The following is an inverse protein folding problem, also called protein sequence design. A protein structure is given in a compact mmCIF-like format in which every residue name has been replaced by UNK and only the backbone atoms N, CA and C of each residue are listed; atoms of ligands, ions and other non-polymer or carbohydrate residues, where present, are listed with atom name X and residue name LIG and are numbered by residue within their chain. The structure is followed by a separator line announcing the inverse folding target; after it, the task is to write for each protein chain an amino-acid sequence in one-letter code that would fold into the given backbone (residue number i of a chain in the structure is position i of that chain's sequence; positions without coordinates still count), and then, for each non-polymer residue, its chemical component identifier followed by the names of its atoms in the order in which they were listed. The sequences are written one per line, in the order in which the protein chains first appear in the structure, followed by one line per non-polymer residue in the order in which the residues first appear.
data_IF_988355010702
#
_entry.id   IF_988355010702
#
_cell.length_a   1.000
_cell.length_b   1.000
_cell.length_c   1.000
_cell.angle_alpha   90.00
_cell.angle_beta   90.00
_cell.angle_gamma   90.00
#
_symmetry.space_group_name_H-M   'P 1'
#
loop_
_entity.id
_entity.type
_entity.pdbx_description
1 polymer ?
#
# COMPACT_ATOMS: atom_id res chain seq x y z
N UNK A 1 -19.42 25.34 17.11
CA UNK A 1 -18.99 24.60 15.58
C UNK A 1 -17.74 24.66 15.00
N UNK A 2 -16.80 26.08 15.97
CA UNK A 2 -15.55 25.65 15.11
C UNK A 2 -14.26 25.19 16.23
N UNK A 3 -14.74 25.29 17.47
CA UNK A 3 -14.38 24.14 18.35
C UNK A 3 -14.36 22.65 17.97
N UNK A 4 -15.26 22.17 17.32
CA UNK A 4 -15.25 20.69 16.86
C UNK A 4 -14.91 20.73 15.62
N UNK A 5 -14.41 21.64 14.61
CA UNK A 5 -14.05 21.35 13.67
C UNK A 5 -11.92 21.25 14.16
N UNK A 6 -11.93 22.28 15.05
CA UNK A 6 -10.62 22.39 15.39
C UNK A 6 -10.37 21.09 16.39
N UNK A 7 -11.22 20.32 16.91
CA UNK A 7 -10.71 19.07 17.76
C UNK A 7 -10.60 18.31 16.82
N UNK A 8 -11.67 17.86 15.91
CA UNK A 8 -11.64 16.92 14.48
C UNK A 8 -10.25 17.30 13.96
N UNK A 9 -10.01 18.51 13.78
CA UNK A 9 -8.04 18.25 12.81
C UNK A 9 -6.94 17.68 14.05
N UNK A 10 -7.33 18.56 15.18
CA UNK A 10 -6.03 17.82 16.00
C UNK A 10 -6.37 16.55 16.11
N UNK A 11 -7.36 15.72 16.60
CA UNK A 11 -7.51 14.35 16.05
C UNK A 11 -6.94 13.59 15.24
N UNK A 12 -7.43 14.38 13.90
CA UNK A 12 -6.54 13.56 12.35
C UNK A 12 -5.02 13.55 12.76
N UNK A 13 -5.04 14.89 12.93
CA UNK A 13 -3.58 15.00 13.01
C UNK A 13 -2.70 14.06 13.99
N UNK A 14 -3.39 13.76 15.14
CA UNK A 14 -2.55 12.68 16.51
C UNK A 14 -2.70 11.22 15.25
N UNK A 15 -3.74 10.67 14.66
CA UNK A 15 -3.92 9.36 13.76
C UNK A 15 -2.42 9.62 13.10
N UNK A 16 -2.66 10.38 12.24
CA UNK A 16 -1.57 10.34 11.21
C UNK A 16 -0.12 10.24 11.64
N UNK A 17 0.12 11.50 12.82
CA UNK A 17 1.57 11.05 13.29
C UNK A 17 1.52 10.27 13.97
N UNK A 18 0.33 8.92 14.94
CA UNK A 18 0.51 7.66 15.72
C UNK A 18 1.00 6.93 14.39
N UNK A 19 -0.03 6.67 13.55
CA UNK A 19 0.41 6.01 12.41
C UNK A 19 1.18 5.83 11.69
N UNK A 20 2.39 7.10 11.12
CA UNK A 20 3.86 6.95 10.71
C UNK A 20 5.00 6.59 11.87
N UNK A 21 4.84 6.65 13.17
CA UNK A 21 5.52 6.61 14.04
C UNK A 21 5.47 4.78 14.12
N UNK A 22 4.13 4.49 14.61
CA UNK A 22 4.02 2.91 14.54
C UNK A 22 4.97 2.35 13.37
N UNK A 23 4.56 2.96 12.10
CA UNK A 23 5.48 2.29 11.02
C UNK A 23 7.38 1.69 11.30
N UNK A 24 7.77 3.44 11.66
CA UNK A 24 8.92 3.59 11.89
C UNK A 24 9.37 2.95 13.09
N UNK A 25 8.82 2.27 13.78
CA UNK A 25 9.51 1.91 15.23
C UNK A 25 9.23 0.31 14.83
N UNK A 26 8.25 -0.23 13.90
CA UNK A 26 8.13 -1.33 13.88
C UNK A 26 8.54 -2.13 12.01
N UNK A 27 9.20 -1.18 11.87
CA UNK A 27 9.09 -1.76 9.96
C UNK A 27 10.28 -0.33 9.09
N UNK A 28 10.03 -0.17 8.24
CA UNK A 28 10.64 0.62 7.47
C UNK A 28 9.81 2.01 7.23
N UNK A 29 10.23 3.21 7.32
CA UNK A 29 9.64 4.51 7.19
C UNK A 29 8.95 4.12 5.51
N UNK A 30 8.44 5.17 5.02
CA UNK A 30 7.33 4.92 3.86
C UNK A 30 7.90 6.00 2.88
N UNK A 31 9.05 5.78 2.00
CA UNK A 31 10.08 5.72 0.81
C UNK A 31 9.13 6.02 -0.60
N UNK A 32 8.69 6.67 -0.96
CA UNK A 32 7.51 6.74 -2.44
C UNK A 32 8.58 6.25 -3.38
N UNK A 33 8.36 5.12 -4.08
CA UNK A 33 9.25 5.09 -5.41
C UNK A 33 8.41 5.46 -6.43
N UNK A 34 9.85 6.29 -6.78
CA UNK A 34 9.55 7.11 -8.32
C UNK A 34 8.96 6.08 -9.33
N UNK A 35 7.95 6.76 -10.14
CA UNK A 35 7.00 5.85 -11.31
C UNK A 35 8.50 5.48 -12.22
N UNK A 36 9.25 6.13 -12.76
CA UNK A 36 10.03 5.41 -14.01
C UNK A 36 10.73 3.82 -12.84
N UNK A 37 11.22 4.34 -12.04
CA UNK A 37 11.44 2.77 -11.08
C UNK A 37 10.56 1.73 -10.75
N UNK A 38 9.77 2.02 -10.72
CA UNK A 38 8.87 0.79 -11.01
C UNK A 38 8.33 -0.11 -12.27
N UNK A 39 8.01 0.86 -13.21
CA UNK A 39 8.09 0.38 -14.33
C UNK A 39 9.72 -0.42 -14.90
N UNK A 40 10.61 0.22 -14.58
CA UNK A 40 11.81 -0.52 -15.09
C UNK A 40 12.16 -1.78 -13.90
N UNK A 41 11.44 -1.86 -12.79
CA UNK A 41 11.27 -2.84 -12.04
C UNK A 41 10.76 -4.04 -12.77
N UNK A 42 9.00 -3.62 -12.70
CA UNK A 42 8.12 -4.78 -13.47
C UNK A 42 8.74 -5.13 -14.63
N UNK A 43 9.15 -4.27 -15.41
CA UNK A 43 10.12 -5.24 -16.46
C UNK A 43 11.10 -6.16 -17.09
N UNK A 44 11.95 -5.68 -15.59
CA UNK A 44 13.22 -6.46 -15.25
C UNK A 44 12.49 -8.26 -15.08
N UNK A 45 11.30 -7.92 -13.93
CA UNK A 45 10.73 -9.53 -13.69
C UNK A 45 9.84 -10.01 -14.50
N UNK A 46 9.88 -9.81 -15.87
CA UNK A 46 9.01 -10.39 -16.76
C UNK A 46 7.65 -11.16 -16.27
N UNK A 47 7.00 -10.41 -15.19
CA UNK A 47 5.56 -11.08 -15.12
C UNK A 47 4.46 -11.56 -16.30
N UNK A 48 4.08 -12.17 -16.57
CA UNK A 48 2.92 -12.47 -17.27
C UNK A 48 1.65 -12.29 -16.75
N UNK A 49 0.51 -12.95 -17.51
CA UNK A 49 -0.89 -12.91 -17.73
C UNK A 49 -0.98 -14.59 -16.34
N UNK A 50 -1.62 -14.99 -15.60
CA UNK A 50 -0.85 -15.92 -14.91
C UNK A 50 -0.54 -16.02 -13.87
N UNK A 51 0.60 -15.01 -13.52
CA UNK A 51 1.45 -14.79 -12.25
C UNK A 51 0.69 -13.79 -11.65
N UNK A 52 1.05 -13.83 -10.02
CA UNK A 52 1.06 -13.04 -9.11
C UNK A 52 1.86 -12.51 -8.64
N UNK A 53 2.00 -10.93 -8.55
CA UNK A 53 3.12 -9.95 -8.02
C UNK A 53 2.72 -10.04 -6.51
N UNK A 54 3.52 -10.30 -5.36
CA UNK A 54 3.41 -10.11 -4.28
C UNK A 54 4.74 -9.05 -4.01
N UNK A 55 3.87 -7.97 -3.32
CA UNK A 55 4.35 -6.94 -2.48
C UNK A 55 4.23 -6.83 -1.10
N UNK A 56 5.42 -6.95 -0.14
CA UNK A 56 5.70 -6.48 0.62
C UNK A 56 5.74 -5.12 1.43
N UNK A 57 5.32 -4.74 2.08
CA UNK A 57 5.21 -3.34 2.33
C UNK A 57 4.58 -2.30 1.13
N UNK A 58 3.89 -2.62 0.56
CA UNK A 58 3.02 -1.34 -0.31
C UNK A 58 2.74 -0.21 -1.00
N UNK A 59 3.17 0.11 0.48
CA UNK A 59 2.85 2.09 0.57
C UNK A 59 1.48 2.54 0.26
N UNK A 60 1.35 3.37 -0.81
CA UNK A 60 0.65 3.91 -1.19
C UNK A 60 -0.22 2.90 -2.29
N UNK A 61 0.38 1.99 -3.04
CA UNK A 61 -0.33 0.73 -4.11
C UNK A 61 -0.16 1.47 -5.13
N UNK A 62 1.06 1.92 -5.47
CA UNK A 62 1.56 2.54 -6.82
C UNK A 62 2.15 1.12 -7.59
N UNK A 63 3.19 0.07 -7.51
CA UNK A 63 3.42 -0.39 -7.91
C UNK A 63 2.11 -2.03 -8.28
N UNK A 64 1.46 -2.04 -7.07
CA UNK A 64 0.08 -2.79 -7.57
C UNK A 64 -0.93 -1.90 -8.68
N UNK A 65 -0.58 -0.49 -8.43
CA UNK A 65 -1.81 -0.14 -9.74
C UNK A 65 -0.55 -0.73 -11.23
N UNK A 66 0.61 -0.24 -11.12
CA UNK A 66 0.99 -0.49 -12.11
C UNK A 66 1.57 -1.89 -12.73
N UNK A 67 1.45 -2.90 -11.79
CA UNK A 67 1.09 -4.40 -12.46
C UNK A 67 -0.49 -4.60 -12.69
N UNK A 68 -1.27 -3.96 -12.78
CA UNK A 68 -2.80 -4.14 -12.53
C UNK A 68 -3.28 -3.29 -14.03
N UNK A 69 -2.43 -2.74 -14.91
CA UNK A 69 -2.82 -1.74 -15.59
C UNK A 69 -2.22 -2.59 -16.62
N UNK A 70 -0.98 -3.68 -16.37
CA UNK A 70 -0.67 -4.90 -17.72
C UNK A 70 -1.50 -5.97 -17.16
N UNK A 71 -2.53 -5.96 -16.52
CA UNK A 71 -3.23 -6.99 -16.27
C UNK A 71 -2.70 -8.33 -15.46
N UNK A 72 -1.33 -8.19 -14.98
CA UNK A 72 -1.05 -8.89 -13.72
C UNK A 72 -2.03 -8.66 -12.12
N UNK A 73 -2.12 -9.97 -11.63
CA UNK A 73 -2.82 -10.11 -10.45
C UNK A 73 -1.81 -9.52 -9.58
N UNK A 74 -2.15 -8.48 -8.44
CA UNK A 74 -1.18 -8.45 -7.35
C UNK A 74 -2.05 -8.41 -5.72
N UNK A 75 -1.00 -8.88 -5.08
CA UNK A 75 -0.95 -9.01 -3.44
C UNK A 75 -0.19 -8.08 -2.71
N UNK A 76 -0.70 -6.84 -1.92
CA UNK A 76 0.12 -6.09 -1.26
C UNK A 76 -0.21 -6.39 0.41
N UNK A 77 0.66 -5.87 1.02
CA UNK A 77 0.46 -5.81 2.80
C UNK A 77 1.16 -4.61 2.77
N UNK A 78 0.50 -3.62 3.98
CA UNK A 78 0.91 -2.87 4.34
C UNK A 78 0.76 -2.48 6.00
N UNK A 79 1.62 -2.22 6.91
CA UNK A 79 1.30 -2.44 8.07
C UNK A 79 0.47 -0.86 8.35
N UNK A 80 1.32 0.41 7.87
CA UNK A 80 0.49 1.68 7.59
C UNK A 80 -0.93 1.73 7.41
N UNK A 81 -2.37 1.81 8.31
CA UNK A 81 -3.32 2.27 8.26
C UNK A 81 -3.63 3.10 7.39
N UNK A 82 -3.27 3.68 7.19
CA UNK A 82 -3.53 5.04 6.49
C UNK A 82 -3.02 4.83 4.96
N UNK A 83 -1.67 4.23 4.60
CA UNK A 83 -1.23 4.16 3.50
C UNK A 83 -2.14 2.73 2.85
N UNK A 84 -2.54 1.89 3.92
CA UNK A 84 -3.63 0.77 3.26
C UNK A 84 -4.77 1.10 2.89
N UNK A 85 -5.02 2.11 2.96
CA UNK A 85 -6.63 2.70 3.12
C UNK A 85 -6.33 3.34 1.43
N UNK A 86 -5.21 3.93 1.22
CA UNK A 86 -4.78 4.96 0.03
C UNK A 86 -4.77 3.81 -0.77
N UNK A 87 -3.75 2.72 -0.42
CA UNK A 87 -3.83 1.83 -1.59
C UNK A 87 -4.59 0.69 -2.05
N UNK A 88 -5.88 0.54 -1.49
CA UNK A 88 -6.97 -0.06 -1.65
C UNK A 88 -8.07 0.73 -2.38
N UNK A 89 -7.89 1.94 -1.89
CA UNK A 89 -8.60 3.12 -2.38
C UNK A 89 -8.72 3.35 -4.13
N UNK A 90 -7.12 3.36 -4.42
CA UNK A 90 -6.37 3.90 -5.58
C UNK A 90 -6.54 1.91 -6.53
N UNK A 91 -6.87 0.94 -6.13
CA UNK A 91 -6.70 -0.27 -6.67
C UNK A 91 -7.94 -0.65 -6.90
N UNK A 92 -8.84 -0.91 -5.88
CA UNK A 92 -10.95 -0.90 -6.17
C UNK A 92 -10.99 -1.39 -7.83
N UNK A 93 -10.70 -0.21 -8.55
CA UNK A 93 -11.39 0.10 -9.85
C UNK A 93 -10.39 -1.56 -10.55
N UNK A 94 -9.60 -2.19 -9.99
CA UNK A 94 -9.11 -3.01 -10.70
C UNK A 94 -9.98 -4.57 -10.40
N UNK A 95 -10.63 -4.60 -9.14
CA UNK A 95 -11.65 -5.58 -9.05
C UNK A 95 -10.34 -6.63 -8.41
N UNK A 96 -11.46 -7.96 -8.48
CA UNK A 96 -10.19 -8.95 -7.81
C UNK A 96 -9.16 -9.26 -8.39
N UNK A 97 -8.39 -8.73 -9.23
CA UNK A 97 -6.96 -8.52 -9.99
C UNK A 97 -5.92 -7.87 -9.33
N UNK A 98 -6.52 -7.10 -7.94
CA UNK A 98 -5.75 -5.97 -6.98
C UNK A 98 -6.15 -6.82 -5.32
N UNK A 99 -5.64 -7.40 -4.23
CA UNK A 99 -6.26 -7.39 -3.27
C UNK A 99 -4.63 -6.68 -2.16
N UNK A 100 -5.50 -6.03 -1.42
CA UNK A 100 -4.75 -4.65 -0.43
C UNK A 100 -4.73 -5.51 0.60
N UNK A 101 -4.08 -5.81 1.42
CA UNK A 101 -4.16 -6.49 3.01
C UNK A 101 -3.75 -5.73 4.12
N UNK A 102 -4.09 -4.79 5.11
CA UNK A 102 -3.43 -4.12 6.09
C UNK A 102 -2.92 -5.01 7.06
N UNK A 103 -1.93 -5.35 7.20
CA UNK A 103 -1.58 -6.46 7.96
C UNK A 103 0.13 -6.64 8.25
N UNK A 104 0.54 -7.01 9.30
CA UNK A 104 2.37 -7.00 9.75
C UNK A 104 2.67 -8.37 8.68
N UNK A 105 3.19 -8.40 7.77
CA UNK A 105 3.70 -9.55 6.69
C UNK A 105 4.61 -10.40 7.70
N UNK A 106 5.52 -9.85 8.49
CA UNK A 106 6.07 -10.94 9.27
C UNK A 106 5.19 -11.78 10.03
N UNK A 107 4.14 -11.68 9.88
CA UNK A 107 2.82 -12.54 11.06
C UNK A 107 2.13 -12.60 10.13
N UNK A 108 1.38 -12.79 8.91
CA UNK A 108 0.77 -13.22 8.30
C UNK A 108 1.18 -14.33 7.41
N UNK A 109 0.43 -14.96 7.41
CA UNK A 109 0.62 -16.30 6.22
C UNK A 109 0.61 -15.96 4.68
N UNK A 110 1.44 -15.97 4.49
CA UNK A 110 1.79 -15.59 2.84
C UNK A 110 1.04 -16.37 1.89
N UNK A 111 0.34 -16.41 0.94
CA UNK A 111 0.45 -17.04 -0.06
C UNK A 111 1.38 -18.01 -0.69
N UNK A 112 1.36 -19.48 -1.10
CA UNK A 112 2.21 -19.55 -1.57
C UNK A 112 2.21 -20.36 -3.42
#
# INVERSE_FOLDING_TARGET
MMHVFVWALAALGVVVFVSFSVVVAFGAPYIPTLTPQVLAALALVRLGKGDTLLELGCGDGKVLVAAAERGISAIGYELNPILAFVAWARTRRYGKLVTVRWANFWRATLPQ
#
